data_IF_207426453012
#
_entry.id   IF_207426453012
#
_cell.length_a   1.000
_cell.length_b   1.000
_cell.length_c   1.000
_cell.angle_alpha   90.00
_cell.angle_beta   90.00
_cell.angle_gamma   90.00
#
_symmetry.space_group_name_H-M   'P 1'
#
loop_
_entity.id
_entity.type
_entity.pdbx_description
1 polymer ?
#
# COMPACT_ATOMS: atom_id res chain seq x y z
N UNK A 1 21.06 -9.12 -8.63
CA UNK A 1 20.21 -9.19 -7.98
C UNK A 1 20.00 -10.76 -8.14
N UNK A 2 19.46 -11.64 -7.21
CA UNK A 2 18.89 -12.51 -7.30
C UNK A 2 17.64 -13.45 -6.05
N UNK A 3 17.49 -13.84 -7.00
CA UNK A 3 15.71 -14.78 -6.51
C UNK A 3 16.04 -16.28 -5.94
N UNK A 4 14.83 -16.88 -4.91
CA UNK A 4 14.73 -18.22 -4.70
C UNK A 4 13.41 -18.10 -5.18
N UNK A 5 12.81 -19.42 -6.23
CA UNK A 5 11.95 -19.91 -6.41
C UNK A 5 11.16 -20.94 -5.69
N UNK A 6 9.70 -20.70 -4.74
CA UNK A 6 9.35 -21.64 -3.89
C UNK A 6 7.76 -22.14 -4.53
N UNK A 7 7.82 -22.84 -5.07
CA UNK A 7 6.02 -23.94 -5.77
C UNK A 7 5.44 -24.30 -4.44
N UNK A 8 4.72 -23.95 -3.55
CA UNK A 8 3.56 -24.82 -3.03
C UNK A 8 2.40 -25.32 -3.61
N UNK A 9 2.38 -26.49 -3.13
CA UNK A 9 1.24 -27.62 -4.31
C UNK A 9 0.22 -28.40 -2.92
N UNK A 10 -0.82 -28.84 -3.62
CA UNK A 10 -1.36 -29.70 -2.49
C UNK A 10 -0.90 -31.38 -3.84
N UNK A 11 -0.49 -31.26 -4.43
CA UNK A 11 0.20 -32.49 -5.51
C UNK A 11 1.08 -33.17 -4.92
N UNK A 12 1.55 -34.52 -4.76
CA UNK A 12 2.22 -35.08 -4.22
C UNK A 12 3.14 -35.55 -4.86
N UNK A 13 4.67 -35.46 -4.82
CA UNK A 13 5.98 -36.39 -5.32
C UNK A 13 5.87 -37.85 -5.85
N UNK A 14 5.27 -38.48 -4.94
CA UNK A 14 5.07 -39.66 -5.04
C UNK A 14 6.91 -40.94 -5.15
N UNK A 15 6.33 -41.89 -5.56
CA UNK A 15 7.58 -42.25 -5.94
C UNK A 15 8.81 -41.98 -7.26
N UNK A 16 8.49 -40.72 -7.49
CA UNK A 16 9.14 -40.05 -8.15
C UNK A 16 10.31 -39.10 -7.65
N UNK A 17 11.35 -38.23 -8.65
CA UNK A 17 11.81 -37.67 -8.12
C UNK A 17 11.78 -36.50 -8.97
N UNK A 18 10.79 -36.52 -9.94
CA UNK A 18 10.10 -34.99 -10.83
C UNK A 18 9.16 -34.29 -9.32
N UNK A 19 9.84 -33.46 -9.36
CA UNK A 19 9.01 -32.23 -8.12
C UNK A 19 7.87 -31.60 -9.33
N UNK A 20 6.69 -31.79 -8.59
CA UNK A 20 5.22 -30.44 -8.94
C UNK A 20 5.96 -29.47 -9.06
N UNK A 21 5.32 -28.79 -10.31
CA UNK A 21 5.43 -27.54 -10.68
C UNK A 21 7.00 -27.00 -11.41
N UNK A 22 7.51 -28.10 -11.98
CA UNK A 22 8.98 -27.96 -12.81
C UNK A 22 8.92 -27.25 -13.71
N UNK A 23 7.52 -27.60 -14.96
CA UNK A 23 6.71 -26.29 -15.71
C UNK A 23 6.87 -24.74 -15.42
N UNK A 24 6.46 -24.56 -14.37
CA UNK A 24 6.30 -23.04 -13.52
C UNK A 24 7.82 -22.41 -12.88
N UNK A 25 8.61 -23.50 -12.64
CA UNK A 25 9.98 -23.20 -11.94
C UNK A 25 10.81 -23.15 -13.69
N UNK A 26 10.63 -23.57 -14.82
CA UNK A 26 11.27 -23.63 -15.72
C UNK A 26 10.76 -22.60 -16.84
N UNK A 27 9.54 -22.35 -16.70
CA UNK A 27 9.22 -20.56 -16.86
C UNK A 27 9.68 -19.57 -16.11
N UNK A 28 10.13 -19.35 -15.03
CA UNK A 28 10.55 -18.36 -14.10
C UNK A 28 12.04 -18.16 -14.61
N UNK A 29 12.63 -19.69 -14.13
CA UNK A 29 14.35 -19.68 -14.29
C UNK A 29 14.41 -19.15 -16.04
N UNK A 30 14.10 -19.25 -17.25
CA UNK A 30 13.92 -18.53 -18.27
C UNK A 30 13.20 -16.81 -18.53
N UNK A 31 12.55 -16.77 -17.25
CA UNK A 31 12.44 -15.41 -16.81
C UNK A 31 13.52 -14.16 -16.58
N UNK A 32 13.75 -15.62 -15.29
CA UNK A 32 15.16 -14.43 -14.48
C UNK A 32 16.35 -14.62 -15.47
N UNK A 33 16.49 -15.45 -16.22
CA UNK A 33 18.00 -14.90 -17.13
C UNK A 33 17.43 -14.20 -18.12
N UNK A 34 16.17 -13.95 -19.04
CA UNK A 34 16.44 -12.96 -19.38
C UNK A 34 16.27 -11.29 -19.38
N UNK A 35 15.94 -11.69 -17.54
CA UNK A 35 16.04 -10.17 -17.08
C UNK A 35 16.88 -9.97 -16.21
N UNK A 36 18.24 -10.78 -16.26
CA UNK A 36 19.52 -11.02 -15.52
C UNK A 36 19.40 -10.81 -14.19
N UNK A 37 18.30 -11.65 -13.50
CA UNK A 37 18.32 -11.86 -11.83
C UNK A 37 18.88 -13.79 -11.84
N UNK A 38 19.59 -13.62 -10.86
CA UNK A 38 20.33 -15.05 -10.57
C UNK A 38 19.06 -15.54 -9.54
N UNK A 39 18.88 -16.88 -10.47
CA UNK A 39 18.07 -18.11 -9.74
C UNK A 39 19.22 -19.06 -8.45
N UNK A 40 18.98 -18.93 -7.69
CA UNK A 40 19.60 -18.99 -6.28
C UNK A 40 19.25 -20.64 -6.36
N UNK A 41 18.13 -20.98 -6.04
CA UNK A 41 17.95 -22.19 -5.84
C UNK A 41 15.89 -21.91 -6.37
N UNK A 42 15.72 -23.10 -6.94
CA UNK A 42 14.05 -23.26 -7.14
C UNK A 42 13.69 -24.55 -5.96
N UNK A 43 12.95 -24.62 -5.54
CA UNK A 43 12.12 -25.37 -3.94
C UNK A 43 10.86 -25.77 -4.70
N UNK A 44 10.50 -27.11 -4.15
CA UNK A 44 8.70 -27.41 -4.65
C UNK A 44 8.65 -27.93 -3.15
N UNK A 45 7.88 -27.47 -2.67
CA UNK A 45 6.82 -28.11 -1.27
C UNK A 45 5.34 -28.61 -1.37
N UNK A 46 5.51 -30.18 -1.34
CA UNK A 46 4.48 -31.17 -2.06
C UNK A 46 3.92 -31.38 -0.79
N UNK A 47 2.36 -32.13 -0.88
CA UNK A 47 1.68 -32.90 0.34
C UNK A 47 2.69 -33.74 1.17
N UNK A 48 3.70 -33.87 0.01
CA UNK A 48 4.62 -35.44 1.06
C UNK A 48 5.70 -35.52 0.90
N UNK A 49 6.28 -34.33 0.37
CA UNK A 49 7.48 -34.06 0.22
C UNK A 49 8.17 -32.66 0.06
N UNK A 50 9.17 -33.00 0.09
CA UNK A 50 10.12 -31.11 -0.52
C UNK A 50 11.50 -31.44 -0.90
N UNK A 51 11.56 -30.52 -1.89
CA UNK A 51 13.27 -30.45 -2.75
C UNK A 51 13.38 -29.21 -3.45
N UNK A 52 14.89 -29.52 -3.94
CA UNK A 52 15.16 -28.46 -5.16
C UNK A 52 15.11 -28.80 -6.28
N UNK A 53 14.78 -28.28 -6.96
CA UNK A 53 14.60 -28.98 -8.70
C UNK A 53 16.44 -29.13 -9.16
N UNK A 54 17.18 -28.70 -8.68
CA UNK A 54 18.60 -28.47 -8.61
C UNK A 54 19.53 -29.34 -7.92
N UNK A 55 18.95 -30.31 -7.20
CA UNK A 55 19.49 -31.30 -6.05
C UNK A 55 19.23 -32.77 -7.12
N UNK A 56 20.80 -32.97 -7.59
CA UNK A 56 20.83 -34.61 -8.20
C UNK A 56 20.84 -35.35 -7.35
N UNK A 57 20.92 -35.24 -6.32
CA UNK A 57 20.85 -36.05 -4.87
C UNK A 57 19.38 -36.58 -4.14
N UNK A 58 18.31 -35.84 -4.97
CA UNK A 58 17.30 -35.91 -4.12
C UNK A 58 16.74 -36.87 -4.48
N UNK A 59 16.09 -37.90 -3.35
CA UNK A 59 15.40 -38.61 -3.05
C UNK A 59 14.10 -39.12 -3.74
N UNK A 60 13.61 -40.36 -4.37
CA UNK A 60 12.25 -40.57 -4.11
C UNK A 60 11.25 -40.44 -3.23
N UNK A 61 10.00 -39.35 -3.88
CA UNK A 61 8.94 -38.83 -2.46
C UNK A 61 9.95 -37.41 -2.38
N UNK A 62 11.09 -37.28 -2.60
CA UNK A 62 11.77 -35.80 -1.73
C UNK A 62 11.80 -36.12 -0.37
N UNK A 63 12.43 -34.89 0.19
CA UNK A 63 12.99 -34.54 1.41
C UNK A 63 11.27 -34.55 2.55
N UNK A 64 11.65 -35.07 3.76
CA UNK A 64 10.26 -35.03 4.77
C UNK A 64 9.74 -34.02 4.87
N UNK A 65 8.85 -33.55 4.81
CA UNK A 65 8.16 -32.34 5.17
C UNK A 65 8.47 -32.03 6.65
N UNK A 66 8.30 -33.14 7.24
CA UNK A 66 9.32 -33.02 9.19
C UNK A 66 10.74 -31.80 8.93
N UNK A 67 10.92 -32.42 8.13
CA UNK A 67 12.76 -31.15 8.04
C UNK A 67 12.17 -29.90 8.10
N UNK A 68 11.23 -29.00 7.30
CA UNK A 68 10.68 -27.73 7.40
C UNK A 68 10.30 -27.40 9.04
N UNK A 69 9.36 -28.03 9.88
CA UNK A 69 9.34 -27.72 11.01
C UNK A 69 10.66 -27.13 11.55
N UNK A 70 10.30 -26.00 11.95
CA UNK A 70 11.39 -25.13 13.03
C UNK A 70 11.27 -25.92 14.60
N UNK A 71 12.68 -25.81 14.61
CA UNK A 71 13.38 -27.02 15.77
C UNK A 71 13.62 -25.75 17.01
N UNK A 72 13.43 -26.11 18.19
CA UNK A 72 13.65 -25.09 18.62
C UNK A 72 14.87 -24.33 19.34
N UNK A 73 16.08 -25.20 19.13
CA UNK A 73 17.42 -25.10 19.02
C UNK A 73 18.09 -23.68 17.85
N UNK A 74 16.85 -23.68 16.90
CA UNK A 74 16.71 -23.06 15.58
C UNK A 74 16.29 -21.74 16.09
N UNK A 75 15.07 -21.71 16.86
CA UNK A 75 14.04 -20.57 16.68
C UNK A 75 15.23 -19.44 17.86
N UNK A 76 15.63 -20.46 18.75
CA UNK A 76 16.99 -19.90 19.56
C UNK A 76 17.66 -18.83 19.09
N UNK A 77 18.31 -19.82 18.18
CA UNK A 77 19.72 -19.22 17.41
C UNK A 77 19.08 -17.79 16.42
N UNK A 78 18.05 -17.88 16.19
CA UNK A 78 17.45 -17.06 14.84
C UNK A 78 17.14 -15.67 15.65
N UNK A 79 16.46 -16.05 17.17
CA UNK A 79 16.65 -15.00 17.86
C UNK A 79 17.47 -14.48 18.57
N UNK A 80 18.83 -15.21 18.78
CA UNK A 80 19.88 -14.32 19.52
C UNK A 80 20.79 -13.89 18.07
N UNK A 81 19.99 -13.85 17.22
CA UNK A 81 20.55 -13.58 15.28
C UNK A 81 19.72 -12.18 15.53
N UNK A 82 19.00 -11.97 15.94
CA UNK A 82 17.91 -10.69 16.22
C UNK A 82 16.84 -10.82 14.65
N UNK A 83 16.70 -12.20 14.05
CA UNK A 83 15.35 -12.51 13.34
C UNK A 83 14.39 -12.87 13.81
N UNK A 84 13.56 -11.30 13.50
CA UNK A 84 12.61 -11.77 14.21
C UNK A 84 11.51 -13.45 13.64
N UNK A 85 10.95 -13.76 14.68
CA UNK A 85 9.59 -15.01 13.96
C UNK A 85 8.67 -14.27 13.62
N UNK A 86 8.39 -15.06 12.42
CA UNK A 86 6.94 -14.39 11.54
C UNK A 86 5.68 -15.02 12.50
N UNK A 87 5.15 -13.70 12.39
CA UNK A 87 4.29 -13.84 13.27
C UNK A 87 2.70 -13.96 12.57
N UNK A 88 2.38 -13.98 11.10
CA UNK A 88 1.65 -13.96 10.45
C UNK A 88 2.11 -14.19 8.89
N UNK A 89 1.23 -14.64 7.98
CA UNK A 89 1.35 -14.80 6.59
C UNK A 89 1.83 -13.42 5.70
N UNK A 90 1.95 -13.92 4.44
CA UNK A 90 1.77 -12.33 3.37
C UNK A 90 1.06 -11.62 3.04
N UNK A 91 -0.12 -11.78 4.16
CA UNK A 91 -1.30 -11.11 3.84
C UNK A 91 -1.41 -10.21 5.46
N UNK A 92 -0.72 -10.49 6.78
CA UNK A 92 -0.80 -10.51 7.72
C UNK A 92 -0.29 -8.53 7.73
N UNK A 93 0.59 -8.27 7.19
CA UNK A 93 1.39 -7.01 6.91
C UNK A 93 0.01 -5.33 6.11
N UNK A 94 -1.09 -6.45 5.30
CA UNK A 94 -1.92 -5.87 4.79
C UNK A 94 -3.08 -5.14 6.18
N UNK A 95 -3.18 -5.50 7.21
CA UNK A 95 -3.86 -5.77 7.96
C UNK A 95 -3.76 -4.14 8.81
N UNK A 96 -5.46 -3.79 8.39
CA UNK A 96 -5.35 -2.06 9.52
C UNK A 96 -4.82 -1.58 10.98
N UNK A 97 -4.76 -1.07 11.59
CA UNK A 97 -4.43 -0.82 12.51
C UNK A 97 -5.92 -1.36 13.71
N UNK A 98 -5.53 -1.82 14.91
CA UNK A 98 -6.88 -2.10 15.40
C UNK A 98 -6.83 -0.44 16.29
N UNK A 99 -8.32 0.17 15.97
CA UNK A 99 -8.49 0.97 16.83
C UNK A 99 -10.06 0.83 17.45
N UNK A 100 -10.24 1.55 18.41
CA UNK A 100 -12.03 1.61 19.35
C UNK A 100 -12.70 2.61 18.93
N UNK A 101 -13.78 1.33 18.86
CA UNK A 101 -15.23 2.09 18.77
C UNK A 101 -15.14 3.84 19.15
N UNK A 102 -14.71 4.43 20.53
CA UNK A 102 -14.45 5.92 20.59
C UNK A 102 -13.25 6.90 19.86
N UNK A 103 -12.48 6.23 19.69
CA UNK A 103 -11.87 7.33 18.43
C UNK A 103 -12.64 7.42 17.06
N UNK A 104 -13.21 5.96 16.55
CA UNK A 104 -13.56 6.01 15.34
C UNK A 104 -14.97 6.72 15.46
N UNK A 105 -15.57 7.05 16.60
CA UNK A 105 -16.84 7.94 16.53
C UNK A 105 -16.42 9.45 16.98
N UNK A 106 -15.28 9.97 17.19
CA UNK A 106 -14.68 11.67 17.21
C UNK A 106 -14.06 11.63 16.25
N UNK A 107 -13.67 10.80 15.08
CA UNK A 107 -12.76 11.30 14.00
C UNK A 107 -14.28 11.28 13.13
N UNK A 108 -15.55 10.23 13.06
CA UNK A 108 -16.99 10.81 12.41
C UNK A 108 -17.43 11.95 12.48
N UNK A 109 -17.34 12.25 14.03
CA UNK A 109 -17.79 13.84 14.85
C UNK A 109 -17.35 14.54 13.45
N UNK A 110 -15.25 14.87 14.02
CA UNK A 110 -14.82 15.98 13.24
C UNK A 110 -14.94 16.27 11.62
N UNK A 111 -15.39 14.90 10.64
CA UNK A 111 -15.35 14.64 9.70
C UNK A 111 -16.97 15.57 9.27
N UNK A 112 -17.61 15.39 10.15
CA UNK A 112 -19.15 16.52 10.22
C UNK A 112 -18.72 17.83 9.93
N UNK A 113 -17.70 18.42 10.91
CA UNK A 113 -17.74 19.72 11.72
C UNK A 113 -16.80 20.44 10.38
N UNK A 114 -15.98 19.25 9.54
CA UNK A 114 -14.81 19.79 8.73
C UNK A 114 -15.96 20.28 7.42
N UNK A 115 -16.57 18.90 6.73
CA UNK A 115 -18.03 19.25 5.63
C UNK A 115 -18.69 20.64 6.13
N UNK A 116 -19.24 20.95 7.39
CA UNK A 116 -20.02 21.95 7.67
C UNK A 116 -19.04 23.57 7.93
N UNK A 117 -17.92 23.24 8.27
CA UNK A 117 -16.74 24.63 7.76
C UNK A 117 -16.55 25.13 6.45
N UNK A 118 -16.30 23.62 5.71
CA UNK A 118 -15.73 23.91 4.33
C UNK A 118 -17.02 24.54 3.66
N UNK A 119 -18.46 24.19 3.72
CA UNK A 119 -19.75 24.50 3.26
C UNK A 119 -19.92 26.23 3.49
N UNK A 120 -19.58 26.45 4.47
CA UNK A 120 -19.51 28.25 5.24
C UNK A 120 -17.98 29.37 4.70
N UNK A 121 -17.02 28.69 4.41
CA UNK A 121 -15.85 29.10 3.79
C UNK A 121 -16.14 29.47 1.89
N UNK A 122 -16.67 27.79 1.51
CA UNK A 122 -16.66 28.09 -0.16
C UNK A 122 -18.23 28.92 -0.40
N UNK A 123 -19.13 28.56 0.61
CA UNK A 123 -20.31 29.81 0.32
C UNK A 123 -21.10 28.78 -0.34
N UNK A 124 -21.24 27.76 -0.15
CA UNK A 124 -22.33 26.87 -0.79
C UNK A 124 -23.86 26.47 0.36
N UNK A 125 -25.06 26.94 -0.49
CA UNK A 125 -26.01 26.73 0.35
C UNK A 125 -26.33 25.68 1.27
N UNK A 126 -26.04 25.05 2.39
CA UNK A 126 -27.05 24.12 2.67
C UNK A 126 -28.50 23.85 2.89
N UNK A 127 -29.13 23.21 2.46
CA UNK A 127 -30.80 23.03 1.87
C UNK A 127 -31.17 22.45 3.59
N UNK A 128 -30.61 22.79 4.28
CA UNK A 128 -31.29 22.40 5.60
C UNK A 128 -30.09 22.19 6.83
N UNK A 129 -29.66 23.24 7.53
CA UNK A 129 -29.79 23.49 9.00
C UNK A 129 -29.90 24.64 9.26
N UNK A 130 -30.52 25.28 10.52
CA UNK A 130 -30.54 26.66 10.75
C UNK A 130 -29.37 26.56 11.54
N UNK A 131 -28.47 27.73 11.13
CA UNK A 131 -26.95 28.90 12.05
C UNK A 131 -26.66 28.00 13.22
N UNK A 132 -25.67 26.33 12.95
CA UNK A 132 -25.14 25.30 13.50
C UNK A 132 -23.73 26.41 14.05
N UNK A 133 -23.71 26.84 14.97
CA UNK A 133 -22.39 27.12 15.52
C UNK A 133 -21.30 26.37 14.92
N UNK A 134 -20.70 26.80 14.25
CA UNK A 134 -19.24 26.25 13.51
C UNK A 134 -18.38 25.70 15.10
N UNK A 135 -17.62 24.70 15.06
CA UNK A 135 -16.57 24.00 15.65
C UNK A 135 -15.68 24.94 15.42
N UNK A 136 -15.07 25.81 16.27
CA UNK A 136 -13.73 26.36 15.56
C UNK A 136 -12.57 25.85 15.15
N UNK A 137 -12.36 24.17 15.54
CA UNK A 137 -11.39 23.62 15.16
C UNK A 137 -11.48 23.06 14.10
N UNK A 138 -12.68 22.92 13.46
CA UNK A 138 -13.07 22.84 12.15
C UNK A 138 -13.00 24.01 11.24
N UNK A 139 -13.03 24.65 11.29
CA UNK A 139 -12.80 26.48 11.06
C UNK A 139 -11.33 26.69 10.49
N UNK A 140 -10.52 26.52 11.61
CA UNK A 140 -9.24 26.64 11.57
C UNK A 140 -8.36 25.27 10.74
N UNK A 141 -8.87 24.41 10.98
CA UNK A 141 -8.59 22.87 9.92
C UNK A 141 -9.37 23.61 8.76
N UNK A 142 -10.05 23.78 8.35
CA UNK A 142 -10.22 24.70 7.27
C UNK A 142 -9.43 25.47 6.56
N UNK A 143 -8.96 26.42 7.30
CA UNK A 143 -7.74 27.34 7.03
C UNK A 143 -6.47 26.42 6.60
N UNK A 144 -5.94 25.55 7.27
CA UNK A 144 -5.02 24.67 6.81
C UNK A 144 -5.05 24.06 5.87
N UNK A 145 -6.38 23.72 5.27
CA UNK A 145 -6.80 23.10 3.52
C UNK A 145 -5.84 23.82 2.67
N UNK A 146 -6.02 25.55 2.85
CA UNK A 146 -5.40 26.21 1.81
C UNK A 146 -3.53 26.39 1.50
N UNK A 147 -3.27 24.98 2.57
CA UNK A 147 -1.74 24.90 2.20
C UNK A 147 -1.34 23.22 2.75
N UNK A 148 -1.94 22.43 1.42
CA UNK A 148 -1.84 21.14 1.57
C UNK A 148 -0.44 20.54 1.14
N UNK A 149 0.73 21.32 0.52
CA UNK A 149 1.74 20.49 0.51
C UNK A 149 2.43 20.64 2.10
N UNK A 150 2.37 21.73 2.97
CA UNK A 150 2.49 21.86 3.70
C UNK A 150 1.75 20.99 5.00
N UNK A 151 0.33 20.79 4.88
CA UNK A 151 0.03 19.84 5.77
C UNK A 151 0.08 17.68 5.24
N UNK A 152 0.37 17.48 3.94
CA UNK A 152 0.89 16.22 4.18
C UNK A 152 2.41 16.22 4.41
N UNK A 153 3.17 17.04 4.12
CA UNK A 153 4.63 17.25 4.64
C UNK A 153 4.98 16.66 6.55
N UNK A 154 3.56 17.64 6.95
CA UNK A 154 3.44 17.53 8.26
C UNK A 154 3.07 16.13 8.68
N UNK A 155 2.01 15.75 7.77
CA UNK A 155 1.06 14.51 8.37
C UNK A 155 2.38 13.53 8.28
N UNK A 156 3.99 13.17 7.67
CA UNK A 156 4.57 12.82 8.55
C UNK A 156 5.20 11.98 10.05
N UNK A 157 4.98 13.79 10.11
CA UNK A 157 5.93 13.79 11.67
C UNK A 157 5.12 13.40 13.04
N UNK A 158 3.44 13.07 12.74
CA UNK A 158 2.66 13.23 13.79
C UNK A 158 1.43 12.12 13.41
N UNK A 159 0.92 11.04 14.56
CA UNK A 159 -0.05 10.05 14.94
C UNK A 159 -1.48 10.50 14.52
N UNK A 160 -2.15 10.53 13.29
CA UNK A 160 -3.72 10.67 13.01
C UNK A 160 -4.21 10.05 14.01
N UNK A 161 -3.76 9.07 15.00
CA UNK A 161 -4.73 8.66 16.24
C UNK A 161 -5.03 9.58 17.28
N UNK A 162 -3.70 10.62 17.33
CA UNK A 162 -3.79 11.54 18.53
C UNK A 162 -4.50 12.89 18.45
N UNK A 163 -4.92 13.36 16.95
CA UNK A 163 -6.10 14.32 16.41
C UNK A 163 -6.99 14.03 15.38
N UNK A 164 -8.28 13.79 16.03
CA UNK A 164 -9.37 13.33 15.75
C UNK A 164 -9.89 14.44 14.55
N UNK A 165 -9.54 15.31 14.36
CA UNK A 165 -9.72 16.49 13.52
C UNK A 165 -8.65 16.64 12.05
N UNK A 166 -7.69 16.04 12.49
CA UNK A 166 -6.29 16.01 11.32
C UNK A 166 -6.63 14.77 10.70
N UNK A 167 -7.29 13.75 11.45
CA UNK A 167 -7.38 12.33 10.88
C UNK A 167 -8.44 13.04 9.73
N UNK A 168 -9.40 13.50 9.97
CA UNK A 168 -10.29 13.81 9.28
C UNK A 168 -10.33 14.73 7.84
N UNK A 169 -9.33 15.52 8.24
CA UNK A 169 -8.68 16.31 7.13
C UNK A 169 -8.26 16.02 6.20
N UNK A 170 -7.05 14.44 6.60
CA UNK A 170 -6.30 14.02 5.71
C UNK A 170 -7.40 12.82 4.85
N UNK A 171 -8.40 12.22 5.71
CA UNK A 171 -9.70 11.73 5.11
C UNK A 171 -10.35 12.47 4.63
N UNK A 172 -10.54 13.46 4.33
CA UNK A 172 -11.73 14.25 3.52
C UNK A 172 -10.15 14.42 1.97
N UNK A 173 -9.27 14.89 2.31
CA UNK A 173 -8.20 15.18 1.21
C UNK A 173 -8.20 14.16 0.63
N UNK A 174 -7.62 12.99 1.12
CA UNK A 174 -7.66 11.58 0.62
C UNK A 174 -8.90 10.64 0.19
N UNK A 175 -9.66 11.32 0.33
CA UNK A 175 -11.21 10.74 -0.41
C UNK A 175 -11.34 11.45 -1.83
N UNK A 176 -11.06 12.70 -2.29
CA UNK A 176 -11.01 13.53 -3.25
C UNK A 176 -9.81 13.10 -4.97
N UNK A 177 -10.22 12.73 -5.50
CA UNK A 177 -8.82 12.69 -6.42
C UNK A 177 -8.03 13.22 -6.64
N UNK A 178 -8.04 14.74 -6.93
CA UNK A 178 -7.43 15.76 -7.09
C UNK A 178 -6.01 16.33 -5.49
N UNK A 179 -6.94 16.02 -4.82
CA UNK A 179 -6.07 16.20 -3.64
C UNK A 179 -5.28 15.08 -2.99
N UNK A 180 -5.78 13.84 -3.29
CA UNK A 180 -5.11 12.58 -3.08
C UNK A 180 -3.96 12.62 -3.72
N UNK A 181 -3.79 13.07 -5.14
CA UNK A 181 -2.94 12.55 -6.11
C UNK A 181 -1.79 13.79 -5.85
N UNK A 182 -2.22 14.58 -5.63
CA UNK A 182 -1.28 15.74 -4.70
C UNK A 182 -0.05 15.28 -3.36
N UNK A 183 -0.92 14.49 -2.66
CA UNK A 183 -0.50 13.36 -1.53
C UNK A 183 0.58 12.89 -2.12
N UNK A 184 -0.05 11.65 -3.22
CA UNK A 184 0.90 10.93 -3.48
C UNK A 184 2.12 11.20 -3.89
N UNK A 185 2.18 12.37 -5.08
CA UNK A 185 3.42 12.55 -5.62
C UNK A 185 4.19 13.32 -4.73
N UNK A 186 3.64 14.30 -3.54
CA UNK A 186 4.71 14.59 -2.57
C UNK A 186 5.04 13.78 -2.01
N UNK A 187 4.41 12.40 -1.83
CA UNK A 187 5.39 11.46 -0.58
C UNK A 187 6.06 10.71 -1.63
N UNK A 188 6.12 10.50 -2.97
CA UNK A 188 6.80 10.32 -3.74
C UNK A 188 8.23 10.64 -4.13
N UNK A 189 7.85 12.12 -4.00
CA UNK A 189 9.05 13.07 -4.00
C UNK A 189 9.22 13.63 -3.02
N UNK A 190 8.72 15.16 -2.78
CA UNK A 190 9.44 16.38 -1.38
C UNK A 190 8.69 17.00 -1.74
N UNK A 191 8.37 17.90 -0.45
CA UNK A 191 7.52 19.18 -0.48
C UNK A 191 7.67 19.95 -1.47
N UNK A 192 8.48 20.15 -2.22
CA UNK A 192 8.66 20.81 -3.51
C UNK A 192 7.49 20.40 -4.65
N UNK A 193 7.78 19.18 -4.59
CA UNK A 193 7.21 18.53 -5.82
C UNK A 193 5.71 18.06 -5.75
N UNK A 194 4.86 18.06 -4.41
CA UNK A 194 4.00 18.77 -3.25
C UNK A 194 3.48 20.13 -4.02
N UNK A 195 3.96 21.36 -4.14
CA UNK A 195 3.66 22.81 -4.42
C UNK A 195 3.81 22.40 -6.13
N UNK A 196 4.30 21.59 -6.79
CA UNK A 196 4.53 21.52 -8.07
C UNK A 196 3.06 20.90 -8.38
N UNK A 197 2.74 19.60 -8.01
CA UNK A 197 1.69 19.10 -8.05
C UNK A 197 0.37 19.96 -7.72
N UNK A 198 0.37 20.63 -6.65
CA UNK A 198 -0.48 21.68 -5.97
C UNK A 198 -1.12 22.61 -7.55
N UNK A 199 -0.01 23.57 -7.84
CA UNK A 199 -0.27 24.07 -8.88
C UNK A 199 -0.79 23.56 -10.24
N UNK A 200 0.12 22.36 -10.32
CA UNK A 200 -0.58 21.80 -11.38
C UNK A 200 -2.08 20.94 -11.49
N UNK A 201 -2.41 21.19 -10.62
CA UNK A 201 -3.69 20.51 -10.27
C UNK A 201 -5.05 21.52 -10.05
N UNK A 202 -4.69 22.83 -9.87
CA UNK A 202 -5.19 24.17 -9.78
C UNK A 202 -5.50 24.35 -11.21
N UNK A 203 -4.21 24.37 -11.92
CA UNK A 203 -4.07 24.45 -13.47
C UNK A 203 -4.61 23.88 -14.33
N UNK A 204 -4.86 22.47 -14.13
CA UNK A 204 -5.69 21.80 -14.35
C UNK A 204 -7.21 22.11 -14.47
N UNK A 205 -7.94 21.99 -12.91
CA UNK A 205 -9.00 22.38 -12.98
C UNK A 205 -9.72 23.92 -13.64
N UNK A 206 -8.47 24.61 -14.11
CA UNK A 206 -8.76 26.14 -14.69
C UNK A 206 -9.05 26.01 -16.64
N UNK A 207 -8.85 24.25 -17.19
CA UNK A 207 -8.86 23.72 -18.31
C UNK A 207 -7.39 23.74 -18.77
N UNK A 208 -5.90 23.84 -18.35
CA UNK A 208 -5.12 23.44 -18.75
C UNK A 208 -5.05 22.18 -19.18
N UNK A 209 -3.87 22.00 -19.66
CA UNK A 209 -3.12 20.35 -19.69
C UNK A 209 -2.35 20.18 -18.34
N UNK A 210 -2.46 18.49 -17.91
CA UNK A 210 -2.17 18.40 -16.48
C UNK A 210 -0.56 18.03 -17.06
N UNK A 211 0.60 18.18 -16.33
CA UNK A 211 1.96 17.94 -16.08
C UNK A 211 2.26 16.76 -16.65
N UNK A 212 3.00 15.89 -17.72
CA UNK A 212 3.27 14.77 -17.82
C UNK A 212 4.19 14.21 -17.11
N UNK A 213 5.23 15.16 -16.81
CA UNK A 213 6.29 14.24 -15.33
C UNK A 213 5.33 13.81 -14.17
N UNK A 214 4.15 14.48 -13.81
CA UNK A 214 3.72 14.33 -12.32
C UNK A 214 3.01 13.41 -12.41
N UNK A 215 2.46 13.36 -14.21
CA UNK A 215 1.70 11.24 -14.13
C UNK A 215 2.89 10.33 -14.05
N UNK A 216 4.21 10.93 -14.58
CA UNK A 216 4.70 9.37 -14.69
C UNK A 216 5.44 9.36 -13.31
N UNK A 217 5.46 9.67 -12.24
CA UNK A 217 5.39 9.54 -10.91
C UNK A 217 4.17 8.47 -10.66
N UNK A 218 2.80 8.34 -10.77
CA UNK A 218 1.57 8.00 -10.50
C UNK A 218 1.89 6.19 -11.57
N UNK A 219 2.21 6.83 -12.37
CA UNK A 219 2.60 5.24 -13.53
C UNK A 219 4.04 4.12 -12.82
N UNK A 220 5.04 5.02 -12.40
CA UNK A 220 5.92 4.15 -11.77
C UNK A 220 7.58 4.43 -12.59
N UNK A 221 7.05 5.44 -13.55
CA UNK A 221 8.26 5.50 -14.38
C UNK A 221 9.26 6.98 -14.13
N UNK A 222 8.95 7.62 -12.90
CA UNK A 222 9.86 8.38 -12.28
C UNK A 222 10.95 8.58 -11.94
N UNK A 223 11.94 9.30 -11.00
CA UNK A 223 12.85 8.96 -10.23
C UNK A 223 12.82 7.94 -8.91
N UNK A 224 13.07 7.15 -8.41
CA UNK A 224 13.28 6.24 -7.01
C UNK A 224 12.94 7.16 -6.07
N UNK A 225 11.47 7.12 -5.81
CA UNK A 225 11.14 7.18 -4.50
C UNK A 225 12.04 7.06 -3.17
N UNK A 226 12.45 7.68 -2.27
CA UNK A 226 12.68 7.45 -0.57
C UNK A 226 12.03 6.38 -0.13
N UNK A 227 12.45 5.25 0.23
CA UNK A 227 11.74 3.96 0.51
C UNK A 227 11.10 4.90 2.15
N UNK A 228 11.69 4.92 3.08
CA UNK A 228 11.43 5.45 3.86
C UNK A 228 10.08 6.14 4.15
N UNK A 229 10.36 7.59 3.51
CA UNK A 229 9.36 8.36 3.35
C UNK A 229 7.64 7.59 2.68
N UNK A 230 8.13 6.74 2.21
CA UNK A 230 7.08 6.09 1.54
C UNK A 230 6.54 5.00 2.73
N UNK A 231 7.06 4.27 3.10
CA UNK A 231 6.95 3.67 4.44
C UNK A 231 6.16 4.60 5.52
N UNK A 232 6.42 6.00 6.00
CA UNK A 232 5.93 6.69 6.69
C UNK A 232 4.38 7.27 6.18
N UNK A 233 4.44 7.20 4.97
CA UNK A 233 2.96 7.95 4.12
C UNK A 233 2.04 6.47 4.52
N UNK A 234 2.68 5.24 4.07
CA UNK A 234 1.92 4.10 4.11
C UNK A 234 1.25 3.95 5.94
N UNK A 235 2.16 4.26 6.48
CA UNK A 235 1.59 4.34 7.93
C UNK A 235 0.24 4.81 8.15
N UNK A 236 0.76 6.33 8.10
CA UNK A 236 -0.10 7.53 8.12
C UNK A 236 -1.65 6.88 7.16
N UNK A 237 -1.66 6.67 6.02
CA UNK A 237 -2.67 6.58 4.94
C UNK A 237 -2.97 5.20 5.79
N UNK A 238 -3.01 4.03 6.27
CA UNK A 238 -3.32 3.24 7.05
C UNK A 238 -3.97 3.37 8.49
N UNK A 239 -3.31 4.52 9.21
CA UNK A 239 -4.05 5.15 10.64
C UNK A 239 -5.40 5.97 10.15
N UNK A 240 -5.48 6.45 9.07
CA UNK A 240 -6.52 7.37 8.56
C UNK A 240 -7.67 6.23 8.48
N UNK A 241 -7.42 5.33 7.31
CA UNK A 241 -8.00 3.91 7.01
C UNK A 241 -8.87 3.54 8.31
N UNK A 242 -7.92 3.58 9.18
CA UNK A 242 -8.64 2.17 10.32
C UNK A 242 -9.69 3.34 11.16
N UNK A 243 -9.21 5.04 11.19
CA UNK A 243 -10.54 5.72 12.31
C UNK A 243 -11.36 6.50 11.17
N UNK A 244 -11.24 5.90 10.00
CA UNK A 244 -12.68 6.55 9.64
C UNK A 244 -13.55 6.29 9.19
N UNK A 245 -15.08 6.76 9.69
CA UNK A 245 -16.25 5.55 9.10
C UNK A 245 -16.31 4.89 7.72
N UNK A 246 -16.54 3.87 7.58
CA UNK A 246 -16.84 2.64 6.40
C UNK A 246 -16.43 3.59 5.45
N UNK A 247 -17.67 4.22 4.88
CA UNK A 247 -18.05 4.86 4.04
C UNK A 247 -16.91 6.41 3.33
N UNK A 248 -15.69 6.88 4.10
CA UNK A 248 -14.81 7.55 3.82
C UNK A 248 -13.90 6.72 3.74
N UNK A 249 -13.77 5.58 3.70
CA UNK A 249 -12.51 4.57 3.59
C UNK A 249 -12.02 4.23 2.21
N UNK A 250 -13.05 4.14 0.92
CA UNK A 250 -12.21 4.28 -0.09
C UNK A 250 -10.60 4.75 -0.45
N UNK A 251 -10.68 6.24 -0.56
CA UNK A 251 -9.66 7.27 -0.82
C UNK A 251 -8.46 6.71 0.08
N UNK A 252 -8.37 6.60 1.35
CA UNK A 252 -7.61 6.06 2.23
C UNK A 252 -6.80 4.61 2.12
N UNK A 253 -7.55 3.70 1.68
CA UNK A 253 -6.92 2.12 1.28
C UNK A 253 -6.67 2.51 0.00
N UNK A 254 -7.46 2.82 -1.13
CA UNK A 254 -6.89 3.21 -2.89
C UNK A 254 -5.18 3.69 -2.11
N UNK A 255 -4.80 4.88 -1.47
CA UNK A 255 -3.36 5.34 -0.89
C UNK A 255 -2.66 4.37 -0.27
N UNK A 256 -3.35 3.50 0.31
CA UNK A 256 -2.39 2.31 0.71
C UNK A 256 -2.12 1.41 -0.08
N UNK A 257 -3.17 1.24 -1.24
CA UNK A 257 -2.81 0.01 -2.05
C UNK A 257 -1.55 0.71 -3.05
N UNK A 258 -1.86 1.70 -3.48
CA UNK A 258 -0.99 2.68 -4.20
C UNK A 258 0.65 2.84 -3.53
N UNK A 259 0.78 2.78 -2.93
CA UNK A 259 2.14 2.56 -1.59
C UNK A 259 2.29 1.64 -1.41
N UNK A 260 1.45 0.70 -0.91
CA UNK A 260 2.33 -0.55 -1.24
C UNK A 260 2.74 -1.25 -2.61
N UNK A 261 1.83 -1.07 -3.63
CA UNK A 261 2.71 -1.09 -4.91
C UNK A 261 3.96 -0.58 -5.25
N UNK A 262 3.59 0.93 -4.84
CA UNK A 262 5.27 1.55 -5.16
C UNK A 262 6.40 0.68 -4.11
N UNK A 263 6.02 0.28 -3.14
CA UNK A 263 7.38 -0.27 -2.20
C UNK A 263 7.06 -1.76 -2.82
N UNK A 264 6.87 -2.11 -3.81
CA UNK A 264 7.04 -3.36 -4.67
C UNK A 264 5.93 -4.68 -3.48
N UNK A 265 5.03 -4.56 -2.64
CA UNK A 265 4.29 -4.85 -2.00
C UNK A 265 2.78 -5.48 -2.56
N UNK A 266 2.71 -6.16 -3.91
CA UNK A 266 1.67 -6.43 -4.59
C UNK A 266 0.53 -7.23 -3.64
N UNK A 267 1.13 -8.01 -3.00
CA UNK A 267 -0.25 -8.76 -2.62
C UNK A 267 -1.07 -7.95 -1.25
N UNK A 268 -0.31 -6.92 -1.02
CA UNK A 268 -1.06 -5.90 -0.05
C UNK A 268 -1.57 -4.65 -0.77
N UNK A 269 -1.01 -4.65 -1.84
CA UNK A 269 -1.17 -3.63 -2.83
C UNK A 269 -3.11 -4.10 -3.15
N UNK A 270 -3.08 -5.45 -3.87
CA UNK A 270 -4.29 -5.86 -3.58
C UNK A 270 -5.09 -6.06 -3.16
N UNK A 271 -4.87 -6.45 -1.44
CA UNK A 271 -5.64 -6.51 -0.47
C UNK A 271 -6.52 -4.90 -0.23
N UNK A 272 -5.52 -3.83 -0.08
CA UNK A 272 -6.11 -2.70 -0.05
C UNK A 272 -7.13 -2.34 -1.52
N UNK A 273 -6.94 -2.42 -1.94
CA UNK A 273 -7.46 -2.32 -3.59
C UNK A 273 -8.89 -2.88 -4.04
N UNK A 274 -9.14 -3.75 -3.39
CA UNK A 274 -9.85 -4.74 -3.56
C UNK A 274 -11.04 -4.15 -1.81
N UNK A 275 -10.28 -4.07 -1.08
CA UNK A 275 -11.13 -3.56 0.44
C UNK A 275 -11.78 -1.93 0.05
N UNK A 276 -11.12 -1.07 -0.81
CA UNK A 276 -11.83 0.12 -1.42
C UNK A 276 -12.97 -0.42 -2.69
N UNK A 277 -12.39 -0.95 -3.52
CA UNK A 277 -13.44 -1.65 -4.13
C UNK A 277 -14.89 -1.98 -4.23
N UNK A 278 -14.25 -3.40 -3.01
CA UNK A 278 -16.14 -3.49 -1.88
C UNK A 278 -16.40 -2.41 -1.13
N UNK A 279 -16.19 -1.69 -0.83
CA UNK A 279 -16.84 -0.03 -0.59
C UNK A 279 -17.61 0.61 -1.30
N UNK A 280 -16.89 1.13 -2.28
CA UNK A 280 -16.78 2.07 -3.36
C UNK A 280 -16.43 1.03 -4.97
N UNK A 281 -16.96 0.30 -5.69
CA UNK A 281 -17.12 -0.49 -7.16
C UNK A 281 -16.85 0.58 -8.07
N UNK A 282 -16.82 1.79 -7.99
CA UNK A 282 -16.11 2.53 -9.04
C UNK A 282 -15.03 3.54 -8.42
N UNK A 283 -14.62 3.08 -7.58
CA UNK A 283 -13.20 3.76 -7.22
C UNK A 283 -11.98 3.65 -8.00
N UNK A 284 -11.90 4.83 -8.86
CA UNK A 284 -10.93 4.98 -9.47
C UNK A 284 -9.27 4.45 -10.08
N UNK A 285 -8.66 4.98 -8.59
CA UNK A 285 -7.50 4.92 -8.44
C UNK A 285 -7.13 3.62 -8.19
N UNK A 286 -8.05 3.16 -7.25
CA UNK A 286 -8.30 1.19 -6.49
C UNK A 286 -8.33 0.21 -7.54
N UNK A 287 -9.23 0.80 -8.84
CA UNK A 287 -9.31 -0.32 -10.16
C UNK A 287 -8.00 0.03 -10.85
N UNK A 288 -7.41 1.16 -11.11
CA UNK A 288 -6.11 1.09 -11.56
C UNK A 288 -5.15 0.32 -11.01
N UNK A 289 -4.53 0.31 -9.58
CA UNK A 289 -4.07 0.13 -8.71
C UNK A 289 -4.23 -1.79 -8.85
N UNK A 290 -5.23 -2.33 -8.83
CA UNK A 290 -5.87 -3.40 -9.44
C UNK A 290 -5.48 -4.14 -10.31
N UNK A 291 -5.65 -3.35 -11.58
CA UNK A 291 -4.90 -3.72 -12.92
C UNK A 291 -3.91 -3.72 -13.00
N UNK A 292 -2.71 -2.96 -12.44
CA UNK A 292 -1.53 -2.90 -12.51
C UNK A 292 -1.10 -4.52 -11.70
N UNK A 293 -1.67 -4.74 -10.64
CA UNK A 293 -1.01 -5.54 -9.93
C UNK A 293 -1.28 -7.14 -10.42
N UNK A 294 -2.80 -7.14 -11.44
CA UNK A 294 -3.26 -8.46 -12.28
C UNK A 294 -2.69 -8.44 -13.37
N UNK A 295 -1.84 -7.31 -13.98
CA UNK A 295 -0.77 -7.18 -15.40
C UNK A 295 0.50 -7.60 -14.70
N UNK A 296 0.55 -7.94 -13.40
CA UNK A 296 2.72 -7.77 -12.94
C UNK A 296 2.83 -6.89 -13.06
N UNK A 297 2.67 -5.41 -13.17
CA UNK A 297 2.97 -4.40 -13.62
C UNK A 297 3.54 -3.63 -12.49
N UNK A 298 5.07 -3.68 -12.07
CA UNK A 298 6.02 -2.83 -11.01
C UNK A 298 6.81 -2.10 -11.61
N UNK A 299 6.34 -0.74 -10.77
CA UNK A 299 7.25 0.58 -10.64
C UNK A 299 8.19 0.31 -11.42
N UNK A 300 8.65 0.73 -12.66
CA UNK A 300 10.35 1.16 -12.94
C UNK A 300 11.64 1.44 -12.14
N UNK A 301 10.87 2.03 -11.47
CA UNK A 301 12.49 2.79 -10.08
C UNK A 301 12.67 1.07 -9.60
N UNK A 302 11.54 0.06 -9.53
CA UNK A 302 12.30 -1.12 -8.36
C UNK A 302 12.98 -1.92 -9.10
N UNK A 303 13.55 -1.56 -10.29
CA UNK A 303 14.81 -2.11 -10.98
C UNK A 303 15.94 -1.43 -11.29
N UNK A 304 16.04 -0.25 -10.67
CA UNK A 304 16.76 0.93 -10.92
C UNK A 304 18.12 0.58 -9.90
N UNK A 305 19.11 -0.50 -9.98
CA UNK A 305 20.59 -0.24 -9.94
C UNK A 305 20.98 1.03 -9.71
N UNK A 306 21.57 1.35 -8.06
CA UNK A 306 22.23 2.99 -7.89
C UNK A 306 23.63 2.15 -8.51
#
# INVERSE_FOLDING_TARGET
>A
DALIAIVYTEDAIGASTALPGAAIIAALRARADASGLLLVDALTVASDGWGSHDDVDLPPGGRSPADLCERSPDAAARAGAGLRTPTGDQSSGAVLPRVGQPARRAVGLAMRSLTAALEVICGIPSMGSAAQRIDPAALEAACELDDLPSLFEQALTWRPTESPMRAAMLGWCLGRPGLRDIALVQWATDQSGGDIASDAQRRWEDGEEYPVDLALVMWGEAPRPDHDRLEAALAVARDVAALLPKKHRPGPLAVCAWLSWALGRSTHAHRYARGALAIDPRHGLADIVLAFVQAGHLPEWAFRVE
#
